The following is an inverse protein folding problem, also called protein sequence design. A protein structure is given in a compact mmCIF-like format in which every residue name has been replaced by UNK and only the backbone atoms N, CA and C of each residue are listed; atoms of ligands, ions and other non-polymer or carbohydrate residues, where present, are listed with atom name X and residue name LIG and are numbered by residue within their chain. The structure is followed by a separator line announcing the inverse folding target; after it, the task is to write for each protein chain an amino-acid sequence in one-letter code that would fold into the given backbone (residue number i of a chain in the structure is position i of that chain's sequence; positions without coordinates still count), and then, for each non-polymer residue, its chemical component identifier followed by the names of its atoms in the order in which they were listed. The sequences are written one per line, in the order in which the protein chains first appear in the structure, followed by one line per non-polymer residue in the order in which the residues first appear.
data_IF_220302640630
#
_entry.id   IF_220302640630
#
_cell.length_a   1.000
_cell.length_b   1.000
_cell.length_c   1.000
_cell.angle_alpha   90.00
_cell.angle_beta   90.00
_cell.angle_gamma   90.00
#
_symmetry.space_group_name_H-M   'P 1'
#
loop_
_entity.id
_entity.type
_entity.pdbx_description
1 polymer ?
#
# COMPACT_ATOMS: atom_id res chain seq x y z
N UNK A 1 2.90 7.90 16.10
CA UNK A 1 2.18 7.53 15.60
C UNK A 1 3.38 6.87 14.78
N UNK A 2 3.47 6.03 13.87
CA UNK A 2 4.70 5.02 12.88
C UNK A 2 4.17 5.57 11.76
N UNK A 3 5.52 7.08 11.01
CA UNK A 3 5.15 7.68 9.76
C UNK A 3 4.96 6.80 8.67
N UNK A 4 3.84 6.47 8.17
CA UNK A 4 3.49 5.50 6.90
C UNK A 4 4.50 6.20 5.48
N UNK A 5 5.47 5.47 5.35
CA UNK A 5 6.49 5.04 4.95
C UNK A 5 6.91 4.21 3.59
N UNK A 6 7.43 3.81 2.27
CA UNK A 6 7.69 2.91 1.66
C UNK A 6 8.35 1.37 2.01
N UNK A 7 9.17 1.84 3.53
CA UNK A 7 9.56 0.59 4.58
C UNK A 7 8.08 0.10 5.35
N UNK A 8 6.88 0.93 5.08
CA UNK A 8 6.34 0.26 5.71
C UNK A 8 5.38 -0.53 4.76
N UNK A 9 5.14 0.18 3.67
CA UNK A 9 4.37 -0.96 2.79
C UNK A 9 5.50 -2.14 2.36
N UNK A 10 6.41 -2.19 2.04
CA UNK A 10 7.66 -3.27 1.83
C UNK A 10 7.65 -4.18 3.42
N UNK A 11 7.39 -4.05 4.00
CA UNK A 11 7.20 -4.47 5.21
C UNK A 11 5.69 -5.20 5.27
N UNK A 12 4.55 -4.77 5.02
CA UNK A 12 3.13 -5.87 4.69
C UNK A 12 3.25 -6.52 3.17
N UNK A 13 3.94 -5.87 2.27
CA UNK A 13 4.21 -6.36 1.20
C UNK A 13 5.01 -7.64 0.79
N UNK A 14 6.15 -8.18 2.21
CA UNK A 14 6.79 -9.17 2.46
C UNK A 14 6.24 -10.28 3.26
N UNK A 15 5.12 -9.59 4.01
CA UNK A 15 3.82 -10.72 4.69
C UNK A 15 2.70 -11.19 4.00
N UNK A 16 2.70 -10.56 2.90
CA UNK A 16 1.17 -10.98 1.46
C UNK A 16 2.07 -11.57 0.71
N UNK A 17 0.92 -12.31 -0.15
CA UNK A 17 1.36 -13.33 -1.21
C UNK A 17 1.89 -12.58 -2.24
N UNK A 18 2.37 -10.99 -2.38
CA UNK A 18 3.41 -10.85 -3.46
C UNK A 18 4.41 -10.94 -2.71
N UNK A 19 5.48 -11.47 -1.73
CA UNK A 19 6.66 -11.99 -1.05
C UNK A 19 8.05 -10.80 -0.88
N UNK A 20 8.35 -11.24 -0.26
CA UNK A 20 9.70 -10.79 0.06
C UNK A 20 10.81 -10.10 -1.06
N UNK A 21 10.25 -10.73 -2.37
CA UNK A 21 11.03 -9.93 -3.75
C UNK A 21 10.41 -8.81 -4.12
N UNK A 22 8.88 -8.86 -4.23
CA UNK A 22 7.99 -7.77 -4.14
C UNK A 22 8.85 -6.46 -3.34
N UNK A 23 8.65 -7.08 -1.85
CA UNK A 23 9.10 -5.68 -1.01
C UNK A 23 10.90 -5.15 -1.15
N UNK A 24 11.66 -5.93 -1.95
CA UNK A 24 12.97 -5.58 -1.83
C UNK A 24 12.78 -4.83 -3.62
N UNK A 25 11.79 -5.00 -3.97
CA UNK A 25 11.87 -4.38 -5.28
C UNK A 25 10.94 -3.19 -5.30
N UNK A 26 10.73 -2.70 -4.15
CA UNK A 26 9.70 -1.49 -4.01
C UNK A 26 9.61 -0.04 -4.28
N UNK A 27 9.45 0.60 -5.06
CA UNK A 27 10.05 2.38 -5.44
C UNK A 27 8.75 2.81 -5.85
N UNK A 28 9.10 4.15 -5.19
CA UNK A 28 8.21 4.81 -5.54
C UNK A 28 6.92 4.91 -6.86
N UNK A 29 8.14 5.10 -8.04
CA UNK A 29 7.89 5.27 -9.71
C UNK A 29 7.27 3.80 -9.95
N UNK A 30 7.26 2.92 -9.32
CA UNK A 30 7.37 1.18 -9.94
C UNK A 30 5.64 1.40 -9.84
N UNK A 31 5.21 0.46 -10.93
CA UNK A 31 3.39 0.16 -10.97
C UNK A 31 3.28 -1.05 -10.04
N UNK A 32 2.36 -1.05 -9.34
CA UNK A 32 1.29 -2.12 -8.60
C UNK A 32 1.31 -3.22 -9.74
N UNK A 33 1.34 -3.41 -10.84
CA UNK A 33 0.97 -4.40 -11.43
C UNK A 33 2.54 -5.37 -11.93
N UNK A 34 3.86 -4.19 -11.66
CA UNK A 34 5.08 -5.08 -12.46
C UNK A 34 5.08 -5.56 -11.20
N UNK A 35 4.89 -5.54 -9.91
CA UNK A 35 5.26 -5.90 -8.94
C UNK A 35 4.37 -7.24 -8.17
N UNK A 36 3.17 -8.14 -9.52
CA UNK A 36 2.31 -9.14 -9.32
C UNK A 36 1.22 -8.51 -8.67
N UNK A 37 0.74 -7.22 -8.07
CA UNK A 37 0.01 -6.60 -7.33
C UNK A 37 -1.46 -6.66 -8.19
N UNK A 38 -2.67 -7.58 -7.91
CA UNK A 38 -3.81 -7.37 -8.20
C UNK A 38 -4.65 -6.42 -7.91
N UNK A 39 -5.80 -6.13 -8.26
CA UNK A 39 -6.56 -5.53 -7.35
C UNK A 39 -7.08 -5.93 -6.09
N UNK A 40 -7.43 -7.24 -5.63
CA UNK A 40 -7.85 -8.12 -4.29
C UNK A 40 -6.66 -8.04 -3.36
N UNK A 41 -5.06 -8.16 -3.97
CA UNK A 41 -4.08 -8.01 -3.32
C UNK A 41 -3.87 -6.46 -3.04
N UNK A 42 -3.85 -5.53 -4.15
CA UNK A 42 -4.09 -4.06 -3.47
C UNK A 42 -5.20 -3.94 -2.15
N UNK A 43 -6.20 -4.21 -1.69
CA UNK A 43 -7.40 -4.19 -0.91
C UNK A 43 -6.69 -4.98 0.21
N UNK A 44 -6.05 -5.88 0.18
CA UNK A 44 -5.47 -6.61 1.20
C UNK A 44 -4.61 -5.97 2.08
N UNK A 45 -3.29 -5.53 1.20
CA UNK A 45 -2.13 -4.39 1.62
C UNK A 45 -2.58 -3.21 2.13
N UNK A 46 -3.61 -2.22 1.57
CA UNK A 46 -4.42 -1.00 2.27
C UNK A 46 -4.96 -1.30 3.28
N UNK A 47 -5.82 -2.79 3.67
CA UNK A 47 -6.61 -2.99 4.78
C UNK A 47 -5.47 -3.79 6.09
N UNK A 48 -4.24 -3.84 5.84
CA UNK A 48 -2.62 -4.60 6.62
C UNK A 48 -2.68 -2.90 6.77
N UNK A 49 -2.13 -2.08 5.78
CA UNK A 49 -1.26 -1.10 6.17
C UNK A 49 -2.30 0.17 6.65
N UNK A 50 -3.37 -0.49 7.11
CA UNK A 50 -4.58 0.72 7.44
C UNK A 50 -4.98 0.28 8.79
N UNK A 51 -4.60 -1.43 9.48
CA UNK A 51 -4.44 -1.85 10.72
C UNK A 51 -3.50 -1.36 11.24
N UNK A 52 -2.30 -1.18 10.50
CA UNK A 52 -0.71 -1.21 11.42
C UNK A 52 -0.18 0.09 11.84
N UNK A 53 -1.37 1.29 10.97
CA UNK A 53 -0.85 2.85 11.01
C UNK A 53 -2.03 3.27 11.47
N UNK A 54 -3.12 3.21 12.18
CA UNK A 54 -4.45 3.65 12.37
C UNK A 54 -5.14 4.40 11.31
N UNK A 55 -5.16 3.64 10.44
CA UNK A 55 -5.31 4.27 8.92
C UNK A 55 -6.92 4.25 9.01
N UNK A 56 -7.80 5.56 8.52
CA UNK A 56 -9.08 5.12 8.29
C UNK A 56 -9.73 5.50 6.57
N UNK A 57 -9.70 4.19 6.13
CA UNK A 57 -10.08 3.58 4.63
C UNK A 57 -11.49 4.56 3.85
N UNK A 58 -12.32 4.92 5.34
CA UNK A 58 -13.58 5.06 5.00
C UNK A 58 -13.50 6.25 4.21
N UNK A 59 -12.63 7.21 4.43
CA UNK A 59 -11.40 8.70 4.09
C UNK A 59 -11.84 9.02 2.16
N UNK A 60 -11.17 7.15 1.59
CA UNK A 60 -10.60 7.51 0.83
C UNK A 60 -11.48 6.36 0.03
N UNK A 61 -12.73 5.26 0.18
CA UNK A 61 -13.48 4.64 -0.14
C UNK A 61 -13.60 4.51 -1.80
N UNK A 62 -13.51 5.86 -2.04
CA UNK A 62 -14.12 6.03 -3.79
C UNK A 62 -12.59 6.18 -4.50
N UNK A 63 -11.81 5.78 -3.74
CA UNK A 63 -10.37 6.21 -4.66
C UNK A 63 -9.27 5.18 -4.29
N UNK A 64 -9.41 4.09 -3.82
CA UNK A 64 -8.83 3.01 -3.33
C UNK A 64 -8.36 2.42 -4.76
N UNK A 65 -9.49 2.45 -5.61
CA UNK A 65 -9.11 1.78 -6.89
C UNK A 65 -8.36 2.50 -7.98
N UNK A 66 -7.51 3.63 -7.49
CA UNK A 66 -6.94 4.83 -8.51
C UNK A 66 -6.02 4.46 -8.44
N UNK A 67 -4.71 3.82 -7.35
CA UNK A 67 -3.37 3.51 -7.28
C UNK A 67 -3.08 2.70 -8.46
N UNK A 68 -2.44 3.14 -9.08
CA UNK A 68 -1.35 2.35 -10.07
C UNK A 68 -0.07 2.22 -10.23
N UNK A 69 0.41 3.64 -9.14
CA UNK A 69 2.21 3.17 -8.67
C UNK A 69 2.14 2.73 -7.19
N UNK A 70 2.83 2.48 -6.55
CA UNK A 70 3.29 2.61 -5.36
C UNK A 70 3.59 4.17 -4.71
N UNK A 71 3.60 4.60 -5.02
CA UNK A 71 4.06 6.34 -4.44
C UNK A 71 2.41 7.00 -4.52
N UNK A 72 1.52 6.52 -5.58
CA UNK A 72 -0.01 7.11 -5.32
C UNK A 72 -0.68 6.60 -4.06
N UNK A 73 -0.20 5.39 -3.98
CA UNK A 73 -0.88 3.98 -2.93
C UNK A 73 -0.47 4.64 -1.93
N UNK A 74 0.57 5.23 -1.39
CA UNK A 74 1.77 5.67 -0.36
C UNK A 74 0.83 7.18 0.09
N UNK A 75 0.54 7.99 -0.97
CA UNK A 75 -0.08 9.53 -0.86
C UNK A 75 -1.57 9.29 -0.41
N UNK A 76 -2.34 8.24 -0.84
CA UNK A 76 -3.64 7.94 -0.84
C UNK A 76 -3.73 7.48 0.43
N UNK A 77 -2.61 6.74 1.05
CA UNK A 77 -3.47 6.16 2.18
C UNK A 77 -2.47 7.15 3.25
N UNK A 78 -1.87 8.35 3.15
CA UNK A 78 -1.03 9.41 4.15
C UNK A 78 -2.12 10.59 3.91
N UNK A 79 -3.63 10.46 3.06
CA UNK A 79 -4.56 11.37 3.16
C UNK A 79 -5.63 10.79 4.01
N UNK A 80 -5.21 9.72 4.24
CA UNK A 80 -6.39 8.87 5.30
C UNK A 80 -5.76 9.14 6.61
N UNK A 81 -4.46 9.90 6.77
CA UNK A 81 -4.28 9.45 8.33
C UNK A 81 -4.81 10.53 9.06
N UNK A 82 -4.73 10.08 10.32
CA UNK A 82 -5.30 11.52 11.47
C UNK A 82 -4.35 12.76 11.28
#
# INVERSE_FOLDING_TARGET
MNPLTLQSLATVLARSAAGIEAAEQLTADRQLSELGINSLELLNIMIAVASDHDIDLSRIAEEMAQPHTVGELLALLRSAQP
#
